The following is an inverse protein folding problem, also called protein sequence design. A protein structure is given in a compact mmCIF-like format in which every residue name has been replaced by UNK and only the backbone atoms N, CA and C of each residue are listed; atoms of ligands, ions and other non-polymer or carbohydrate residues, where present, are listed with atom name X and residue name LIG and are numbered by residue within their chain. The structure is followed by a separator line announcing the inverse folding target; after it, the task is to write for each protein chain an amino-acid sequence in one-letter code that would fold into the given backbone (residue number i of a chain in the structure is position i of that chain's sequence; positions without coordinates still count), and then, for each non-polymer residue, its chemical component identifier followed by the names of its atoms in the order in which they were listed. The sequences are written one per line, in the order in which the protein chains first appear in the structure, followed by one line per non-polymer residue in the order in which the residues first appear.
data_IF_903126008261
#
_entry.id   IF_903126008261
#
_cell.length_a   1.000
_cell.length_b   1.000
_cell.length_c   1.000
_cell.angle_alpha   90.00
_cell.angle_beta   90.00
_cell.angle_gamma   90.00
#
_symmetry.space_group_name_H-M   'P 1'
#
loop_
_entity.id
_entity.type
_entity.pdbx_description
1 polymer ?
#
# COMPACT_ATOMS: atom_id res chain seq x y z
N UNK A 1 30.29 29.53 11.98
CA UNK A 1 29.51 29.96 11.20
C UNK A 1 27.87 29.40 11.33
N UNK A 2 26.74 29.41 11.09
CA UNK A 2 25.61 28.65 10.97
C UNK A 2 25.16 28.69 9.23
N UNK A 3 25.21 27.38 9.14
CA UNK A 3 24.86 27.02 7.63
C UNK A 3 23.55 26.98 7.16
N UNK A 4 23.17 28.25 6.66
CA UNK A 4 21.84 28.55 6.76
C UNK A 4 20.96 27.77 5.34
N UNK A 5 20.14 26.78 5.92
CA UNK A 5 19.48 25.67 5.23
C UNK A 5 18.52 27.29 4.13
N UNK A 6 18.71 26.93 2.96
CA UNK A 6 17.84 27.04 1.56
C UNK A 6 16.67 26.19 1.35
N UNK A 7 15.12 26.78 1.58
CA UNK A 7 14.49 25.18 1.51
C UNK A 7 13.77 26.04 0.11
N UNK A 8 14.01 25.37 -0.49
CA UNK A 8 13.23 25.05 -1.85
C UNK A 8 12.49 23.87 -2.05
N UNK A 9 11.52 23.66 -0.90
CA UNK A 9 10.65 22.82 -1.38
C UNK A 9 9.46 23.46 -1.87
N UNK A 10 9.56 22.59 -3.15
CA UNK A 10 7.92 23.11 -4.11
C UNK A 10 7.01 21.83 -3.50
N UNK A 11 6.64 22.91 -2.29
CA UNK A 11 4.91 22.21 -1.41
C UNK A 11 3.64 21.48 -2.35
N UNK A 12 3.79 21.15 -3.37
CA UNK A 12 2.77 20.39 -4.24
C UNK A 12 1.90 19.40 -3.22
N UNK A 13 0.81 20.11 -2.56
CA UNK A 13 -0.05 19.19 -1.59
C UNK A 13 -0.22 17.94 -2.48
N UNK A 14 -0.50 17.57 -3.70
CA UNK A 14 -0.85 16.14 -4.35
C UNK A 14 0.41 15.33 -4.32
N UNK A 15 1.97 15.65 -4.38
CA UNK A 15 2.31 14.63 -4.83
C UNK A 15 2.60 13.91 -3.10
N UNK A 16 2.57 12.63 -3.62
CA UNK A 16 3.27 11.48 -2.38
C UNK A 16 5.05 11.43 -1.98
N UNK A 17 5.56 12.15 -3.55
CA UNK A 17 6.90 11.88 -2.86
C UNK A 17 7.85 13.69 -3.10
N UNK A 18 8.53 13.44 -2.37
CA UNK A 18 9.26 15.14 -2.43
C UNK A 18 10.45 14.53 -2.12
N UNK A 19 11.59 15.33 -3.45
CA UNK A 19 13.06 14.92 -3.91
C UNK A 19 14.09 16.40 -3.57
N UNK A 20 14.25 16.14 -2.50
CA UNK A 20 15.33 17.47 -2.06
C UNK A 20 17.34 16.93 -2.58
N UNK A 21 18.07 18.19 -3.59
CA UNK A 21 19.15 17.96 -4.01
C UNK A 21 19.64 19.75 -2.85
N UNK A 22 21.21 18.99 -2.59
CA UNK A 22 21.65 20.13 -2.10
C UNK A 22 22.20 21.09 -3.16
N UNK A 23 22.01 22.08 -2.99
CA UNK A 23 22.24 23.59 -4.00
C UNK A 23 23.43 23.23 -4.49
N UNK A 24 24.53 22.81 -3.94
CA UNK A 24 26.04 23.09 -4.32
C UNK A 24 26.84 21.35 -4.69
N UNK A 25 25.51 20.65 -5.34
CA UNK A 25 25.97 19.32 -5.20
C UNK A 25 25.87 19.11 -6.84
N UNK A 26 27.17 18.81 -7.22
CA UNK A 26 27.48 18.74 -8.61
C UNK A 26 26.65 17.23 -9.08
N UNK A 27 26.31 17.16 -10.41
CA UNK A 27 25.57 15.80 -10.97
C UNK A 27 26.98 14.74 -10.75
N UNK A 28 26.72 13.96 -10.26
CA UNK A 28 27.58 12.34 -9.88
C UNK A 28 26.69 11.45 -10.26
N UNK A 29 27.16 10.51 -11.82
CA UNK A 29 27.11 8.89 -11.65
C UNK A 29 27.15 8.19 -10.45
N UNK A 30 26.43 7.14 -9.74
CA UNK A 30 26.96 6.31 -8.95
C UNK A 30 26.34 6.42 -7.48
N UNK A 31 27.18 6.02 -6.81
CA UNK A 31 26.36 6.22 -5.46
C UNK A 31 26.55 7.66 -4.36
N UNK A 32 25.33 8.69 -4.44
CA UNK A 32 25.53 9.69 -3.98
C UNK A 32 24.52 9.75 -2.67
N UNK A 33 25.00 10.47 -1.71
CA UNK A 33 23.80 10.58 -0.48
C UNK A 33 23.41 12.39 -0.70
N UNK A 34 23.69 12.96 -1.88
CA UNK A 34 23.50 14.28 -2.12
C UNK A 34 21.97 14.91 -2.17
N UNK A 35 21.57 13.61 -2.85
CA UNK A 35 19.75 13.63 -3.63
C UNK A 35 19.21 12.77 -1.82
N UNK A 36 17.65 13.24 -1.37
CA UNK A 36 16.90 12.29 -0.61
C UNK A 36 15.80 12.94 -1.49
N UNK A 37 15.22 11.51 -1.18
CA UNK A 37 13.79 11.64 -1.20
C UNK A 37 13.25 10.95 -0.25
N UNK A 38 11.87 11.66 0.27
CA UNK A 38 10.87 11.74 1.05
C UNK A 38 9.97 11.31 0.62
N UNK A 39 8.86 9.89 1.09
CA UNK A 39 7.57 9.62 0.72
C UNK A 39 7.02 9.83 2.01
N UNK A 40 5.76 10.25 1.57
CA UNK A 40 4.81 10.72 2.23
C UNK A 40 3.60 9.29 2.35
N UNK A 41 3.38 8.74 3.58
CA UNK A 41 2.89 7.74 3.41
C UNK A 41 1.64 7.93 4.72
N UNK A 42 0.17 7.56 4.29
CA UNK A 42 -1.14 7.28 4.71
C UNK A 42 -1.46 5.60 5.44
N UNK A 43 -2.03 5.68 6.16
CA UNK A 43 -2.36 4.43 6.73
C UNK A 43 -4.41 4.95 7.13
N UNK A 44 -4.88 4.11 5.92
CA UNK A 44 -6.23 3.94 5.98
C UNK A 44 -6.86 2.63 5.72
N UNK A 45 -7.99 2.60 6.16
CA UNK A 45 -8.72 1.35 6.31
C UNK A 45 -9.64 0.64 5.11
N UNK A 46 -9.66 -0.29 5.03
CA UNK A 46 -10.27 -0.92 3.61
C UNK A 46 -10.75 -2.24 3.91
N UNK A 47 -11.62 -2.85 3.04
CA UNK A 47 -12.26 -4.22 3.12
C UNK A 47 -11.33 -5.07 2.50
N UNK A 48 -11.01 -5.66 3.04
CA UNK A 48 -10.63 -7.13 1.96
C UNK A 48 -11.28 -7.88 0.78
N UNK A 49 -11.39 -8.20 -0.64
CA UNK A 49 -11.78 -8.72 -1.58
C UNK A 49 -11.87 -10.21 -1.62
N UNK A 50 -10.46 -10.02 -1.83
CA UNK A 50 -9.92 -11.32 -1.93
C UNK A 50 -7.90 -11.17 -1.89
N UNK A 51 -7.66 -12.48 -1.79
CA UNK A 51 -6.20 -12.75 -1.89
C UNK A 51 -5.73 -13.60 -2.87
N UNK A 52 -4.82 -13.08 -3.68
CA UNK A 52 -4.22 -13.53 -4.91
C UNK A 52 -2.70 -13.64 -4.85
N UNK A 53 -2.41 -15.24 -4.98
CA UNK A 53 -1.72 -16.00 -3.61
C UNK A 53 -0.98 -17.12 -5.32
N UNK A 54 0.52 -16.62 -6.15
CA UNK A 54 0.91 -17.64 -6.83
C UNK A 54 2.30 -17.77 -5.99
N UNK A 55 2.31 -19.29 -6.36
CA UNK A 55 3.29 -19.77 -6.00
C UNK A 55 4.53 -19.76 -6.28
N UNK A 56 5.61 -19.36 -5.14
CA UNK A 56 7.06 -18.53 -5.40
C UNK A 56 7.11 -17.20 -5.98
N UNK A 57 6.08 -16.22 -5.69
CA UNK A 57 5.77 -14.90 -5.76
C UNK A 57 4.80 -14.57 -4.76
N UNK A 58 5.31 -13.83 -4.14
CA UNK A 58 4.61 -12.64 -2.78
C UNK A 58 2.75 -12.97 -2.80
N UNK A 59 2.16 -12.53 -2.11
CA UNK A 59 0.90 -12.34 -2.19
C UNK A 59 0.08 -11.25 -1.88
N UNK A 60 -1.04 -10.78 -2.84
CA UNK A 60 -1.12 -9.26 -2.67
C UNK A 60 -3.08 -9.47 -2.55
N UNK A 61 -2.76 -8.80 -1.48
CA UNK A 61 -4.24 -8.26 -0.76
C UNK A 61 -5.37 -7.57 -2.15
N UNK A 62 -6.31 -7.56 -2.31
CA UNK A 62 -7.05 -7.12 -3.51
C UNK A 62 -7.90 -6.66 -2.69
N UNK A 63 -8.34 -5.19 -2.35
CA UNK A 63 -8.85 -3.99 -1.30
C UNK A 63 -10.30 -3.06 -2.19
N UNK A 64 -11.22 -3.26 -1.50
CA UNK A 64 -12.19 -2.29 -1.41
C UNK A 64 -12.72 -0.85 -0.89
N UNK A 65 -12.77 -0.20 -0.94
CA UNK A 65 -13.68 0.90 -0.50
C UNK A 65 -14.37 0.50 0.53
N UNK A 66 -14.44 0.76 1.79
CA UNK A 66 -15.23 -0.15 3.14
C UNK A 66 -16.62 1.11 2.23
N UNK A 67 -17.74 -0.31 2.79
CA UNK A 67 -19.26 0.34 2.14
C UNK A 67 -19.37 0.24 0.36
N UNK A 68 -18.82 0.73 0.26
CA UNK A 68 -19.20 1.03 -1.79
C UNK A 68 -18.81 -0.77 -1.76
N UNK A 69 -17.57 -1.29 -1.60
CA UNK A 69 -17.35 -2.64 -2.34
C UNK A 69 -16.33 -2.50 -3.44
N UNK A 70 -16.12 -1.14 -3.66
CA UNK A 70 -15.71 -0.69 -5.18
C UNK A 70 -14.13 -1.17 -5.09
N UNK A 71 -13.39 -1.93 -5.90
CA UNK A 71 -12.11 -2.24 -5.90
C UNK A 71 -11.06 -0.74 -6.01
N UNK A 72 -10.03 -0.92 -5.23
CA UNK A 72 -9.00 0.58 -4.69
C UNK A 72 -8.20 0.44 -5.81
N UNK A 73 -7.43 -1.03 -4.91
CA UNK A 73 -6.05 -1.25 -5.28
C UNK A 73 -5.54 -2.68 -4.94
N UNK A 74 -4.04 -2.82 -5.24
CA UNK A 74 -4.03 -4.15 -4.04
C UNK A 74 -2.82 -3.63 -3.02
N UNK A 75 -2.49 -4.58 -1.90
CA UNK A 75 -1.48 -4.34 -0.89
C UNK A 75 -0.71 -5.16 -1.32
N UNK A 76 0.39 -4.71 -0.75
CA UNK A 76 1.17 -6.21 -0.63
C UNK A 76 1.69 -7.12 0.97
N UNK A 77 1.37 -8.13 0.49
CA UNK A 77 0.99 -8.83 2.23
C UNK A 77 3.00 -9.10 2.46
N UNK A 78 3.48 -8.03 3.03
CA UNK A 78 4.70 -8.02 3.96
C UNK A 78 4.77 -8.43 5.49
N UNK A 79 3.77 -9.15 5.64
CA UNK A 79 3.72 -9.68 7.05
C UNK A 79 4.47 -10.64 7.11
N UNK A 80 5.04 -11.52 8.82
CA UNK A 80 5.99 -12.49 8.84
C UNK A 80 4.75 -13.30 8.51
N UNK A 81 5.29 -14.66 9.27
CA UNK A 81 4.65 -16.00 8.70
C UNK A 81 3.16 -15.53 9.92
N UNK A 82 3.43 -16.00 10.62
CA UNK A 82 2.34 -15.62 11.83
C UNK A 82 0.96 -15.17 11.61
N UNK A 83 1.32 -13.85 11.09
CA UNK A 83 0.29 -12.88 10.88
C UNK A 83 0.03 -12.89 9.45
N UNK A 84 0.68 -13.68 8.68
CA UNK A 84 0.48 -14.53 7.37
C UNK A 84 -1.00 -15.48 7.28
N UNK A 85 -0.38 -16.46 8.58
CA UNK A 85 -1.32 -17.99 8.89
C UNK A 85 -2.58 -17.12 9.47
N UNK A 86 -2.58 -16.35 10.08
CA UNK A 86 -3.65 -15.56 10.79
C UNK A 86 -4.79 -15.26 10.05
N UNK A 87 -4.14 -14.32 8.89
CA UNK A 87 -4.80 -13.85 7.59
C UNK A 87 -5.53 -14.93 6.67
N UNK A 88 -4.67 -15.97 6.59
CA UNK A 88 -5.37 -16.78 5.75
C UNK A 88 -6.90 -18.07 6.89
N UNK A 89 -6.24 -18.01 7.98
CA UNK A 89 -7.77 -18.91 8.47
C UNK A 89 -8.99 -18.05 8.66
N UNK A 90 -8.60 -16.16 8.45
CA UNK A 90 -9.72 -15.66 8.28
C UNK A 90 -10.57 -15.55 7.06
N UNK A 91 -9.31 -15.73 6.34
CA UNK A 91 -9.55 -15.72 4.18
C UNK A 91 -10.83 -16.85 4.09
N UNK A 92 -10.29 -17.87 5.21
CA UNK A 92 -11.19 -19.32 4.69
C UNK A 92 -12.29 -19.21 5.40
N UNK A 93 -12.37 -18.84 6.57
CA UNK A 93 -13.29 -18.43 7.64
C UNK A 93 -14.60 -17.70 6.63
N UNK A 94 -14.10 -16.62 6.15
CA UNK A 94 -14.74 -16.15 5.14
C UNK A 94 -14.87 -16.09 3.92
N UNK A 95 -14.05 -16.56 3.46
CA UNK A 95 -14.45 -17.44 1.96
C UNK A 95 -15.80 -16.98 1.51
N UNK A 96 -15.87 -16.52 0.22
CA UNK A 96 -17.55 -15.53 -0.15
C UNK A 96 -17.20 -16.09 -1.79
N UNK A 97 -18.24 -15.59 -2.51
CA UNK A 97 -18.50 -15.28 -3.76
C UNK A 97 -17.69 -13.67 -4.15
N UNK A 98 -17.25 -14.36 -6.02
CA UNK A 98 -16.22 -13.19 -6.41
C UNK A 98 -17.58 -11.76 -6.15
N UNK A 99 -16.71 -11.36 -5.93
CA UNK A 99 -17.52 -9.45 -6.38
C UNK A 99 -17.86 -9.70 -7.85
N UNK A 100 -18.74 -8.71 -8.22
CA UNK A 100 -18.98 -8.52 -9.78
C UNK A 100 -18.34 -8.24 -10.64
N UNK A 101 -17.37 -7.48 -9.97
CA UNK A 101 -16.34 -6.14 -10.50
C UNK A 101 -15.32 -7.03 -10.60
N UNK A 102 -15.20 -8.22 -10.33
CA UNK A 102 -13.49 -8.77 -10.80
C UNK A 102 -14.17 -10.66 -11.38
N UNK A 103 -14.87 -10.78 -12.33
CA UNK A 103 -15.30 -11.55 -12.51
C UNK A 103 -13.89 -12.39 -13.47
N UNK A 104 -13.08 -11.07 -14.06
CA UNK A 104 -12.45 -11.38 -14.72
C UNK A 104 -10.67 -12.28 -14.52
N UNK A 105 -10.78 -12.49 -13.27
CA UNK A 105 -9.67 -12.57 -12.29
C UNK A 105 -9.16 -13.77 -12.38
N UNK A 106 -8.38 -14.41 -12.73
CA UNK A 106 -8.53 -15.57 -12.30
C UNK A 106 -7.37 -16.17 -11.47
N UNK A 107 -7.46 -17.23 -10.64
CA UNK A 107 -6.72 -17.60 -9.21
C UNK A 107 -6.49 -16.22 -7.51
N UNK A 108 -7.55 -15.71 -7.62
CA UNK A 108 -7.76 -15.26 -6.06
C UNK A 108 -8.67 -16.30 -5.54
N UNK A 109 -8.09 -15.99 -4.21
CA UNK A 109 -9.17 -16.82 -3.19
C UNK A 109 -10.18 -15.47 -2.74
N UNK A 110 -11.37 -15.39 -3.02
CA UNK A 110 -12.14 -14.90 -2.61
C UNK A 110 -12.69 -14.56 -1.37
N UNK A 111 -12.95 -13.16 -0.69
CA UNK A 111 -13.30 -13.09 0.40
C UNK A 111 -14.88 -12.52 0.69
N UNK A 112 -15.52 -12.67 1.43
CA UNK A 112 -17.05 -12.40 1.80
C UNK A 112 -16.95 -10.75 2.02
N UNK A 113 -17.27 -9.73 2.20
CA UNK A 113 -17.35 -8.10 2.76
C UNK A 113 -17.52 -8.75 4.03
N UNK A 114 -16.63 -7.81 4.35
CA UNK A 114 -16.74 -7.46 6.14
C UNK A 114 -15.55 -7.76 6.97
N UNK A 115 -14.43 -8.22 6.24
CA UNK A 115 -13.20 -8.22 6.73
C UNK A 115 -12.15 -6.91 6.63
N UNK A 116 -12.01 -5.84 7.49
CA UNK A 116 -11.55 -4.80 7.85
C UNK A 116 -10.14 -5.45 7.78
N UNK A 117 -8.48 -4.53 7.08
CA UNK A 117 -7.45 -4.32 6.98
C UNK A 117 -6.87 -2.81 6.74
N UNK A 118 -5.71 -2.93 7.84
CA UNK A 118 -5.24 -1.60 8.28
C UNK A 118 -3.91 -1.69 6.64
N UNK A 119 -3.95 -0.50 6.73
CA UNK A 119 -2.94 -0.54 4.96
C UNK A 119 -2.28 0.74 4.79
N UNK A 120 -1.03 0.59 4.96
CA UNK A 120 0.25 1.79 4.37
C UNK A 120 0.17 2.11 2.91
N UNK A 121 -0.34 3.26 2.43
CA UNK A 121 -0.03 3.43 1.26
C UNK A 121 0.51 4.92 1.17
N UNK A 122 1.04 4.93 -0.27
CA UNK A 122 1.59 6.31 -0.75
C UNK A 122 0.07 7.41 -0.58
N UNK A 123 0.79 8.53 -0.26
CA UNK A 123 -0.66 9.80 -0.13
C UNK A 123 -0.68 10.29 -1.36
N UNK A 124 -1.88 10.55 -1.78
CA UNK A 124 -1.99 11.01 -3.26
C UNK A 124 -3.50 10.97 -4.23
N UNK A 125 -3.32 11.91 -4.90
CA UNK A 125 -5.22 11.92 -5.44
C UNK A 125 -4.97 11.02 -6.91
N UNK A 126 -4.17 9.24 -6.65
CA UNK A 126 -4.30 8.83 -7.91
C UNK A 126 -5.99 7.93 -7.43
N UNK A 127 -6.46 7.51 -8.63
CA UNK A 127 -7.60 6.70 -8.61
C UNK A 127 -7.70 5.31 -8.37
N UNK A 128 -6.21 4.66 -7.98
CA UNK A 128 -6.07 3.76 -7.48
C UNK A 128 -4.42 3.69 -6.33
N UNK A 129 -4.80 2.94 -5.44
CA UNK A 129 -3.50 3.01 -4.05
C UNK A 129 -2.82 2.39 -4.79
N UNK A 130 -1.57 3.48 -4.91
CA UNK A 130 0.00 2.31 -4.95
C UNK A 130 1.03 2.32 -3.69
N UNK A 131 1.70 1.64 -3.90
CA UNK A 131 2.74 1.41 -3.05
C UNK A 131 1.71 0.91 -1.76
N UNK A 132 1.19 -0.08 -1.57
CA UNK A 132 0.26 -0.49 -0.88
C UNK A 132 0.94 -1.56 0.16
N UNK A 133 1.47 -1.39 1.35
CA UNK A 133 1.46 -2.86 2.45
C UNK A 133 0.47 -2.93 3.42
N UNK A 134 -0.11 -4.43 3.86
CA UNK A 134 -0.81 -4.59 4.46
C UNK A 134 -0.07 -4.51 6.15
N UNK A 135 -0.23 -3.82 6.80
CA UNK A 135 0.44 -3.72 8.49
C UNK A 135 -0.46 -4.89 9.40
N UNK A 136 -1.82 -5.26 8.85
CA UNK A 136 -2.66 -5.95 9.96
C UNK A 136 -4.29 -5.57 9.83
N UNK A 137 -5.02 -6.54 10.47
CA UNK A 137 -6.33 -6.15 10.30
C UNK A 137 -6.80 -4.80 11.57
N UNK A 138 -8.22 -4.11 11.17
CA UNK A 138 -8.30 -3.28 12.26
C UNK A 138 -8.86 -3.62 13.14
N UNK A 139 -9.32 -5.15 13.41
CA UNK A 139 -10.07 -5.29 14.73
C UNK A 139 -8.99 -5.80 16.14
N UNK A 140 -7.74 -6.00 15.78
CA UNK A 140 -6.57 -5.90 16.89
C UNK A 140 -6.10 -4.41 17.19
N UNK A 141 -6.98 -4.20 18.20
CA UNK A 141 -6.17 -3.32 18.49
C UNK A 141 -5.33 -3.44 19.80
#
# INVERSE_FOLDING_TARGET
MALRWSWNVSRAESRSVYSSKRDDSKYRSGLTTNWLKTKSWTVDEFELLGVEREPGKAAFALLAEPGTGKYVGSAFISLGRDMKERLWKRVQEHAGPPPEAMKKRPAPQWVGPGVKLRIKHLRGDHSKIRHASLLGFSDEE
#
